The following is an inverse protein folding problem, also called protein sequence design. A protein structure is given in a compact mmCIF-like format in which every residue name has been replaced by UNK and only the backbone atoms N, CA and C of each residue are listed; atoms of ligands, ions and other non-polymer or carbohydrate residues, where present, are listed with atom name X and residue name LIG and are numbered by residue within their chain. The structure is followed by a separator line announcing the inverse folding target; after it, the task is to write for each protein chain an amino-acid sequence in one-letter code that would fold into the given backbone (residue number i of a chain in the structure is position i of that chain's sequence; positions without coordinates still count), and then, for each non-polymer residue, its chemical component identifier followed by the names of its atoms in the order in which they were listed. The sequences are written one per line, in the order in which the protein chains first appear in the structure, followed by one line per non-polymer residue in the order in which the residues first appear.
data_IF_203765848930
#
_entry.id   IF_203765848930
#
_cell.length_a   1.000
_cell.length_b   1.000
_cell.length_c   1.000
_cell.angle_alpha   90.00
_cell.angle_beta   90.00
_cell.angle_gamma   90.00
#
_symmetry.space_group_name_H-M   'P 1'
#
loop_
_entity.id
_entity.type
_entity.pdbx_description
1 polymer ?
#
# COMPACT_ATOMS: atom_id res chain seq x y z
N UNK A 1 -27.20 -3.24 58.27
CA UNK A 1 -27.43 -1.90 57.92
C UNK A 1 -26.84 -1.89 56.63
N UNK A 2 -27.25 -2.15 55.46
CA UNK A 2 -26.89 -1.35 54.03
C UNK A 2 -25.32 -0.56 54.05
N UNK A 3 -25.09 -1.75 52.74
CA UNK A 3 -23.84 -0.95 52.26
C UNK A 3 -24.04 -0.14 50.76
N UNK A 4 -23.60 1.37 51.22
CA UNK A 4 -23.68 2.02 50.28
C UNK A 4 -22.61 1.93 48.93
N UNK A 5 -23.03 0.96 47.95
CA UNK A 5 -22.39 1.66 46.61
C UNK A 5 -21.69 2.60 46.21
N UNK A 6 -20.55 2.68 46.27
CA UNK A 6 -20.10 3.84 45.63
C UNK A 6 -19.86 3.84 43.59
N UNK A 7 -21.33 4.54 43.44
CA UNK A 7 -21.33 4.41 41.97
C UNK A 7 -20.17 4.91 41.26
N UNK A 8 -19.32 4.40 40.47
CA UNK A 8 -18.20 4.34 39.84
C UNK A 8 -19.01 5.70 39.03
N UNK A 9 -18.58 6.57 39.58
CA UNK A 9 -18.39 7.75 38.25
C UNK A 9 -17.19 7.90 36.97
N UNK A 10 -17.81 7.25 36.15
CA UNK A 10 -16.79 7.44 34.87
C UNK A 10 -16.01 9.31 35.02
N UNK A 11 -15.22 9.30 34.92
CA UNK A 11 -15.05 10.76 35.01
C UNK A 11 -15.03 11.19 33.78
N UNK A 12 -16.02 12.54 33.85
CA UNK A 12 -16.69 13.34 32.47
C UNK A 12 -15.56 13.48 31.80
N UNK A 13 -15.03 13.79 30.77
CA UNK A 13 -13.60 13.94 30.19
C UNK A 13 -14.22 15.31 29.67
N UNK A 14 -12.60 16.15 30.33
CA UNK A 14 -12.79 17.75 29.98
C UNK A 14 -13.28 18.21 28.68
N UNK A 15 -13.42 19.02 28.53
CA UNK A 15 -14.11 19.54 27.01
C UNK A 15 -12.30 20.42 26.85
N UNK A 16 -11.84 19.70 26.09
CA UNK A 16 -10.18 19.84 25.95
C UNK A 16 -10.56 21.13 25.20
N UNK A 17 -9.48 22.02 25.09
CA UNK A 17 -9.41 23.24 24.33
C UNK A 17 -9.36 23.46 22.74
N UNK A 18 -9.84 24.14 22.14
CA UNK A 18 -8.76 24.55 20.65
C UNK A 18 -7.98 23.62 20.21
N UNK A 19 -6.77 23.89 20.91
CA UNK A 19 -5.32 23.60 20.76
C UNK A 19 -5.27 21.97 21.07
N UNK A 20 -5.74 21.80 22.31
CA UNK A 20 -5.65 20.72 22.61
C UNK A 20 -6.22 19.82 21.50
N UNK A 21 -7.54 20.15 20.64
CA UNK A 21 -8.28 19.26 20.02
C UNK A 21 -7.29 18.80 18.74
N UNK A 22 -7.07 20.21 18.08
CA UNK A 22 -6.00 20.02 17.07
C UNK A 22 -5.00 19.54 16.81
N UNK A 23 -4.10 19.16 18.39
CA UNK A 23 -2.88 18.33 18.37
C UNK A 23 -3.24 17.05 18.04
N UNK A 24 -4.53 16.44 19.11
CA UNK A 24 -5.15 15.02 18.64
C UNK A 24 -5.75 14.45 17.60
N UNK A 25 -6.01 15.98 16.38
CA UNK A 25 -6.80 15.45 15.01
C UNK A 25 -5.23 15.03 14.06
N UNK A 26 -4.22 16.27 14.69
CA UNK A 26 -2.68 16.10 13.49
C UNK A 26 -2.48 14.53 13.90
N UNK A 27 -2.18 14.07 15.09
CA UNK A 27 -2.02 13.01 15.48
C UNK A 27 -2.84 11.39 14.51
N UNK A 28 -4.24 11.48 14.97
CA UNK A 28 -4.69 11.30 13.82
C UNK A 28 -4.36 11.08 12.40
N UNK A 29 -4.26 11.82 11.99
CA UNK A 29 -4.09 12.52 10.52
C UNK A 29 -2.85 11.83 9.45
N UNK A 30 -1.51 11.82 10.94
CA UNK A 30 -0.39 11.19 10.63
C UNK A 30 -0.66 9.83 10.48
N UNK A 31 -1.75 8.98 11.89
CA UNK A 31 -1.60 7.66 11.72
C UNK A 31 -2.51 7.15 10.86
N UNK A 32 -3.34 7.94 10.18
CA UNK A 32 -3.93 7.34 9.08
C UNK A 32 -3.38 7.53 7.93
N UNK A 33 -2.16 8.55 7.74
CA UNK A 33 -1.33 8.85 6.85
C UNK A 33 -0.45 7.52 6.78
N UNK A 34 0.41 7.25 7.96
CA UNK A 34 1.07 5.95 8.12
C UNK A 34 0.76 4.85 7.58
N UNK A 35 -1.11 4.67 7.99
CA UNK A 35 -1.87 3.18 7.58
C UNK A 35 -2.25 2.85 5.84
N UNK A 36 -1.91 3.86 5.58
CA UNK A 36 -2.34 4.37 4.05
C UNK A 36 -0.78 3.82 3.53
N UNK A 37 0.37 4.31 4.02
CA UNK A 37 1.12 3.98 3.26
C UNK A 37 1.93 3.00 3.48
N UNK A 38 2.30 2.22 4.72
CA UNK A 38 2.16 0.59 4.86
C UNK A 38 1.25 -0.03 3.78
N UNK A 39 -0.06 0.48 3.96
CA UNK A 39 -1.15 -0.68 2.62
C UNK A 39 -0.59 -0.80 1.63
N UNK A 40 -0.47 1.04 0.78
CA UNK A 40 0.12 0.65 -0.40
C UNK A 40 1.63 0.16 -0.77
N UNK A 41 2.09 -0.20 0.05
CA UNK A 41 3.58 0.11 0.10
C UNK A 41 3.25 -2.07 0.18
N UNK A 42 2.72 -2.90 0.99
CA UNK A 42 2.15 -4.16 0.91
C UNK A 42 1.95 -4.72 -0.28
N UNK A 43 0.62 -3.74 -0.82
CA UNK A 43 0.41 -4.05 -1.83
C UNK A 43 1.39 -4.25 -3.26
N UNK A 44 2.13 -2.78 -3.33
CA UNK A 44 3.24 -2.84 -4.39
C UNK A 44 4.32 -3.61 -4.24
N UNK A 45 4.48 -4.63 -3.02
CA UNK A 45 5.47 -5.67 -2.71
C UNK A 45 4.97 -6.65 -3.33
N UNK A 46 3.95 -6.94 -2.86
CA UNK A 46 3.04 -8.20 -3.19
C UNK A 46 3.31 -8.11 -4.94
N UNK A 47 2.71 -6.90 -5.77
CA UNK A 47 2.86 -6.64 -7.05
C UNK A 47 4.00 -6.88 -7.73
N UNK A 48 5.30 -6.65 -7.29
CA UNK A 48 6.41 -6.27 -7.42
C UNK A 48 7.12 -8.25 -7.68
N UNK A 49 6.53 -8.67 -6.41
CA UNK A 49 6.55 -9.89 -6.39
C UNK A 49 6.35 -11.41 -6.99
N UNK A 50 5.27 -10.52 -7.55
CA UNK A 50 4.22 -11.38 -8.84
C UNK A 50 5.45 -11.16 -10.32
N UNK A 51 5.66 -10.03 -10.07
CA UNK A 51 6.48 -10.13 -11.86
C UNK A 51 7.83 -10.59 -11.38
N UNK A 52 8.58 -10.30 -10.16
CA UNK A 52 9.74 -10.96 -10.36
C UNK A 52 9.08 -12.63 -10.46
N UNK A 53 8.37 -13.35 -9.93
CA UNK A 53 8.11 -14.68 -9.95
C UNK A 53 7.89 -15.14 -11.26
N UNK A 54 6.69 -14.24 -12.10
CA UNK A 54 6.71 -14.22 -13.45
C UNK A 54 7.74 -14.39 -14.45
N UNK A 55 8.72 -13.52 -14.23
CA UNK A 55 10.01 -13.84 -14.61
C UNK A 55 10.79 -14.63 -14.71
N UNK A 56 10.92 -15.27 -13.62
CA UNK A 56 11.50 -16.62 -12.85
C UNK A 56 10.84 -17.64 -13.60
N UNK A 57 9.64 -17.52 -13.73
CA UNK A 57 8.78 -18.74 -14.39
C UNK A 57 9.33 -18.87 -16.18
N UNK A 58 9.45 -17.79 -16.61
CA UNK A 58 9.78 -17.53 -18.11
C UNK A 58 11.33 -18.19 -18.46
N UNK A 59 11.90 -17.42 -17.50
CA UNK A 59 13.86 -17.88 -17.84
C UNK A 59 13.48 -19.48 -17.40
N UNK A 60 12.77 -19.81 -16.89
CA UNK A 60 13.04 -21.60 -16.58
C UNK A 60 12.11 -22.16 -17.19
N UNK A 61 10.99 -21.99 -17.96
CA UNK A 61 10.67 -22.24 -19.12
C UNK A 61 11.42 -22.66 -20.66
N UNK A 62 12.16 -21.27 -20.40
CA UNK A 62 13.11 -21.37 -21.42
C UNK A 62 13.97 -22.17 -21.59
N UNK A 63 14.76 -22.17 -20.31
CA UNK A 63 15.92 -22.91 -20.20
C UNK A 63 15.58 -24.33 -19.92
N UNK A 64 14.15 -25.03 -20.04
CA UNK A 64 14.19 -26.41 -19.99
C UNK A 64 13.75 -27.04 -21.84
N UNK A 65 13.46 -26.01 -22.23
CA UNK A 65 12.97 -25.91 -24.16
C UNK A 65 14.34 -25.98 -24.58
N UNK A 66 15.40 -25.30 -24.43
CA UNK A 66 16.59 -25.14 -24.49
C UNK A 66 17.53 -26.59 -24.75
N UNK A 67 17.28 -26.90 -23.22
CA UNK A 67 18.31 -28.39 -23.49
C UNK A 67 17.42 -29.20 -23.64
N UNK A 68 16.14 -29.61 -24.20
CA UNK A 68 15.19 -30.63 -24.98
C UNK A 68 15.73 -29.74 -26.29
N UNK A 69 16.05 -29.52 -26.69
CA UNK A 69 16.16 -29.16 -28.34
C UNK A 69 17.36 -29.35 -29.21
N UNK A 70 18.52 -29.97 -28.47
CA UNK A 70 19.63 -30.26 -29.00
C UNK A 70 19.50 -31.48 -29.68
N UNK A 71 18.45 -32.29 -30.19
CA UNK A 71 18.53 -33.08 -30.72
C UNK A 71 17.42 -33.12 -31.92
N UNK A 72 16.69 -31.90 -32.46
CA UNK A 72 15.73 -31.52 -33.71
C UNK A 72 16.04 -30.26 -33.66
N UNK A 73 16.51 -29.83 -34.81
CA UNK A 73 16.13 -28.53 -35.51
C UNK A 73 14.66 -28.61 -36.06
N UNK A 74 13.92 -27.38 -35.98
CA UNK A 74 12.85 -26.85 -36.58
C UNK A 74 12.35 -25.78 -36.19
N UNK A 75 12.34 -24.82 -37.13
CA UNK A 75 11.60 -23.97 -37.17
C UNK A 75 10.40 -23.17 -36.27
N UNK A 76 10.57 -22.52 -35.31
CA UNK A 76 9.13 -21.86 -35.30
C UNK A 76 9.39 -20.19 -34.54
N UNK A 77 8.90 -19.97 -34.87
CA UNK A 77 8.76 -18.05 -34.38
C UNK A 77 8.02 -18.37 -33.21
N UNK A 78 8.60 -17.51 -32.08
CA UNK A 78 8.57 -16.26 -31.51
C UNK A 78 7.19 -16.33 -31.29
N UNK A 79 6.56 -17.00 -30.48
CA UNK A 79 5.34 -17.22 -29.36
C UNK A 79 5.80 -16.80 -28.02
N UNK A 80 6.22 -15.41 -27.53
CA UNK A 80 6.07 -14.79 -26.44
C UNK A 80 4.33 -15.41 -26.12
N UNK A 81 4.09 -16.15 -25.25
CA UNK A 81 2.64 -16.22 -24.45
C UNK A 81 1.84 -15.08 -24.72
N UNK A 82 0.54 -14.89 -25.26
CA UNK A 82 0.11 -13.50 -25.34
C UNK A 82 -0.51 -13.40 -24.01
N UNK A 83 -0.88 -14.21 -23.49
CA UNK A 83 -1.40 -14.57 -22.13
C UNK A 83 -0.38 -13.80 -20.75
N UNK A 84 0.51 -14.47 -21.17
CA UNK A 84 1.83 -13.90 -20.22
C UNK A 84 1.85 -12.31 -20.60
N UNK A 85 2.47 -11.47 -21.62
CA UNK A 85 2.61 -10.40 -21.75
C UNK A 85 1.41 -9.64 -21.57
N UNK A 86 0.46 -10.09 -21.46
CA UNK A 86 -1.33 -8.87 -21.02
C UNK A 86 -0.95 -9.38 -19.51
N UNK A 87 -0.67 -10.50 -18.66
CA UNK A 87 -0.51 -10.52 -17.25
C UNK A 87 0.89 -9.58 -16.76
N UNK A 88 1.97 -9.32 -17.41
CA UNK A 88 2.83 -8.64 -17.13
C UNK A 88 2.51 -6.89 -17.51
N UNK A 89 1.76 -6.75 -18.39
CA UNK A 89 1.39 -5.50 -18.94
C UNK A 89 0.21 -4.88 -17.66
N UNK A 90 -0.27 -6.02 -16.90
CA UNK A 90 -1.43 -5.54 -16.26
C UNK A 90 -0.88 -5.16 -14.52
N UNK A 91 -0.01 -5.95 -14.43
CA UNK A 91 0.86 -6.10 -13.44
C UNK A 91 1.68 -5.20 -13.04
N UNK A 92 2.36 -4.25 -14.31
CA UNK A 92 3.31 -3.28 -14.25
C UNK A 92 2.18 -2.15 -14.22
N UNK A 93 0.92 -1.57 -15.03
CA UNK A 93 0.10 -1.00 -14.43
C UNK A 93 -0.52 -0.32 -13.29
N UNK A 94 -0.49 -1.72 -12.71
CA UNK A 94 -0.84 -1.85 -11.06
C UNK A 94 0.06 -1.31 -10.17
N UNK A 95 1.13 -1.97 -10.54
CA UNK A 95 1.80 -1.11 -9.77
C UNK A 95 2.43 0.53 -10.21
N UNK A 96 2.91 0.53 -10.94
CA UNK A 96 2.46 2.22 -11.25
C UNK A 96 1.69 3.23 -10.55
N UNK A 97 0.36 2.57 -10.44
CA UNK A 97 -1.03 3.33 -10.07
C UNK A 97 -0.61 3.58 -8.57
N UNK A 98 0.28 1.87 -8.06
CA UNK A 98 0.06 2.05 -6.23
C UNK A 98 1.33 3.52 -6.15
N UNK A 99 2.68 3.57 -7.30
CA UNK A 99 3.27 4.36 -6.95
C UNK A 99 2.94 5.89 -7.20
N UNK A 100 2.26 6.33 -7.93
CA UNK A 100 0.77 7.06 -8.26
C UNK A 100 0.31 7.73 -6.89
N UNK A 101 -0.08 7.25 -6.24
CA UNK A 101 -0.87 7.07 -4.88
C UNK A 101 0.45 7.03 -4.15
N UNK A 102 1.27 6.54 -3.67
CA UNK A 102 2.31 6.75 -3.20
C UNK A 102 2.96 8.46 -3.15
N UNK A 103 3.05 8.59 -4.64
CA UNK A 103 3.70 10.03 -4.74
C UNK A 103 2.79 11.37 -4.38
N UNK A 104 1.47 10.77 -4.36
CA UNK A 104 0.31 11.85 -4.10
C UNK A 104 0.37 12.71 -2.98
N UNK A 105 1.00 13.80 -2.69
CA UNK A 105 1.56 14.20 -1.36
C UNK A 105 0.10 14.46 -0.75
N UNK A 106 -0.41 14.16 0.65
CA UNK A 106 -1.14 14.30 1.14
C UNK A 106 -1.49 16.22 0.95
N UNK A 107 -2.46 16.85 0.16
CA UNK A 107 -2.71 18.30 0.04
C UNK A 107 -3.72 18.55 1.20
N UNK A 108 -3.17 18.39 2.68
CA UNK A 108 -3.71 19.12 3.70
C UNK A 108 -2.87 18.74 5.01
N UNK A 109 -1.78 19.16 4.75
CA UNK A 109 -1.39 19.50 6.33
C UNK A 109 -2.47 20.72 6.55
N UNK A 110 -3.50 21.14 7.43
CA UNK A 110 -3.94 22.28 7.57
C UNK A 110 -3.05 23.27 8.61
N UNK A 111 -2.42 24.27 7.73
CA UNK A 111 -1.39 25.25 8.34
C UNK A 111 -2.02 25.66 9.25
N UNK A 112 -1.68 25.53 10.56
CA UNK A 112 -2.36 26.24 11.96
C UNK A 112 -1.73 27.51 11.77
N UNK A 113 -2.75 28.30 11.11
CA UNK A 113 -2.74 29.89 10.81
C UNK A 113 -3.28 30.17 12.48
N UNK A 114 -2.31 30.04 13.15
CA UNK A 114 -2.26 31.20 14.47
C UNK A 114 -3.04 32.30 14.19
N UNK A 115 -4.07 32.85 14.19
CA UNK A 115 -4.91 33.87 14.09
C UNK A 115 -4.92 34.29 15.61
N UNK A 116 -3.81 35.21 15.98
CA UNK A 116 -3.86 36.06 17.26
C UNK A 116 -4.70 36.88 16.89
N UNK A 117 -5.69 36.80 17.84
CA UNK A 117 -7.21 37.74 17.97
C UNK A 117 -6.82 38.19 19.55
N UNK A 118 -6.68 40.08 19.38
CA UNK A 118 -6.82 40.74 20.49
C UNK A 118 -5.83 39.90 21.81
#
# INVERSE_FOLDING_TARGET
MEAKTLGSATPRKPVLSVSARKIKDNAADWHNLILKWETLNDGGFATANNIANLKISLLSKDTIGLESSSLASDENAEKEHPEYSRELEMLCEGLQTTLDALTRSPASSPTCTAGSST
#
